data_IF_970964106172
#
_entry.id   IF_970964106172
#
_cell.length_a   1.000
_cell.length_b   1.000
_cell.length_c   1.000
_cell.angle_alpha   90.00
_cell.angle_beta   90.00
_cell.angle_gamma   90.00
#
_symmetry.space_group_name_H-M   'P 1'
#
loop_
_entity.id
_entity.type
_entity.pdbx_description
1 polymer ?
#
# COMPACT_ATOMS: atom_id res chain seq x y z
N UNK A 1 26.24 5.44 -13.54
CA UNK A 1 25.11 5.42 -13.73
C UNK A 1 24.23 4.85 -12.65
N UNK A 2 23.85 6.00 -11.80
CA UNK A 2 22.86 5.56 -10.94
C UNK A 2 22.26 4.29 -10.93
N UNK A 3 22.29 3.13 -10.49
CA UNK A 3 21.37 1.76 -10.30
C UNK A 3 20.06 2.48 -10.40
N UNK A 4 19.20 1.76 -10.90
CA UNK A 4 17.94 2.00 -10.91
C UNK A 4 17.46 1.62 -9.16
N UNK A 5 16.83 1.53 -8.59
CA UNK A 5 16.54 1.04 -7.21
C UNK A 5 15.25 0.16 -7.73
N UNK A 6 15.57 -0.88 -7.20
CA UNK A 6 14.24 -2.04 -7.34
C UNK A 6 13.32 -2.00 -6.17
N UNK A 7 11.74 -1.59 -6.87
CA UNK A 7 10.59 -1.34 -5.94
C UNK A 7 9.74 -3.15 -6.00
N UNK A 8 9.92 -3.26 -5.19
CA UNK A 8 8.81 -4.93 -4.92
C UNK A 8 7.99 -3.65 -4.06
N UNK A 9 6.61 -3.95 -5.46
CA UNK A 9 5.44 -3.22 -4.86
C UNK A 9 4.31 -4.68 -4.71
N UNK A 10 3.64 -4.08 -3.41
CA UNK A 10 2.76 -5.50 -2.90
C UNK A 10 1.70 -4.94 -2.99
N UNK A 11 0.42 -5.74 -3.69
CA UNK A 11 -1.24 -5.78 -4.21
C UNK A 11 -1.93 -6.76 -3.20
N UNK A 12 -2.92 -6.20 -3.26
CA UNK A 12 -4.22 -7.19 -2.76
C UNK A 12 -4.79 -6.75 -1.77
N UNK A 13 -6.27 -7.72 -2.10
CA UNK A 13 -7.12 -7.54 -1.04
C UNK A 13 -7.32 -6.66 0.50
N UNK A 14 -7.90 -6.50 1.02
CA UNK A 14 -7.69 -6.39 2.44
C UNK A 14 -7.63 -7.71 3.54
N UNK A 15 -6.67 -8.15 4.32
CA UNK A 15 -6.77 -9.65 4.50
C UNK A 15 -6.17 -10.56 3.55
N UNK A 16 -5.81 -10.18 2.65
CA UNK A 16 -5.18 -11.51 2.20
C UNK A 16 -3.49 -11.75 2.28
N UNK A 17 -2.74 -11.34 2.97
CA UNK A 17 -1.84 -11.40 4.21
C UNK A 17 -0.44 -11.07 3.44
N UNK A 18 -0.87 -9.51 2.66
CA UNK A 18 0.22 -8.71 2.30
C UNK A 18 1.53 -8.64 3.58
N UNK A 19 1.10 -8.23 4.43
CA UNK A 19 2.01 -7.62 5.94
C UNK A 19 2.77 -8.79 5.99
N UNK A 20 2.54 -10.14 5.95
CA UNK A 20 3.22 -11.41 6.26
C UNK A 20 4.20 -11.66 5.25
N UNK A 21 3.74 -11.35 3.83
CA UNK A 21 4.92 -11.35 2.92
C UNK A 21 5.96 -9.75 2.82
N UNK A 22 5.84 -8.61 2.79
CA UNK A 22 6.22 -7.46 3.37
C UNK A 22 7.19 -7.80 4.68
N UNK A 23 6.74 -8.27 5.25
CA UNK A 23 7.47 -8.39 7.07
C UNK A 23 8.73 -9.33 6.63
N UNK A 24 8.26 -10.85 5.74
CA UNK A 24 9.79 -11.59 5.15
C UNK A 24 10.44 -11.52 4.68
N UNK A 25 10.38 -10.53 3.56
CA UNK A 25 11.31 -9.33 2.79
C UNK A 25 12.48 -8.44 3.70
N UNK A 26 11.23 -7.54 4.50
CA UNK A 26 12.20 -6.63 5.35
C UNK A 26 12.58 -7.44 6.13
N UNK A 27 13.05 -8.64 6.49
CA UNK A 27 13.76 -9.37 7.77
C UNK A 27 14.71 -9.93 6.73
N UNK A 28 14.65 -9.78 5.25
CA UNK A 28 16.10 -10.03 4.52
C UNK A 28 16.83 -8.63 4.65
N UNK A 29 16.78 -7.67 5.34
CA UNK A 29 17.42 -6.40 4.81
C UNK A 29 16.70 -5.24 3.91
N UNK A 30 15.68 -5.56 3.14
CA UNK A 30 15.46 -4.55 2.78
C UNK A 30 13.59 -3.82 3.27
N UNK A 31 14.70 -2.42 2.69
CA UNK A 31 13.65 -1.20 3.62
C UNK A 31 12.22 -1.25 2.99
N UNK A 32 11.36 -1.29 4.17
CA UNK A 32 9.49 -1.42 4.34
C UNK A 32 8.74 -0.01 4.16
N UNK A 33 8.43 0.48 3.10
CA UNK A 33 7.02 1.56 3.34
C UNK A 33 5.73 1.27 3.07
N UNK A 34 4.86 1.54 4.18
CA UNK A 34 3.25 0.99 3.71
C UNK A 34 3.04 2.57 3.46
N UNK A 35 2.23 2.23 2.40
CA UNK A 35 0.88 3.53 2.18
C UNK A 35 0.17 3.69 2.99
N UNK A 36 -0.31 3.04 3.72
CA UNK A 36 -1.14 3.27 4.93
C UNK A 36 -0.30 4.38 6.19
N UNK A 37 0.75 3.76 6.40
CA UNK A 37 1.22 4.90 7.20
C UNK A 37 2.04 5.92 6.77
N UNK A 38 2.06 6.15 5.27
CA UNK A 38 2.20 7.34 4.66
C UNK A 38 0.57 8.06 5.05
N UNK A 39 0.01 7.47 4.37
CA UNK A 39 -1.18 8.20 4.89
C UNK A 39 -1.35 8.84 6.24
N UNK A 40 -1.21 8.03 6.92
CA UNK A 40 -1.23 7.68 8.66
C UNK A 40 -0.39 9.63 9.75
N UNK A 41 0.94 9.32 8.79
CA UNK A 41 1.75 10.66 8.76
C UNK A 41 1.29 11.91 8.51
N UNK A 42 0.47 11.89 7.40
CA UNK A 42 -0.43 12.96 6.65
C UNK A 42 -1.72 13.62 7.76
N UNK A 43 -2.13 12.44 8.39
CA UNK A 43 -3.17 12.91 8.86
C UNK A 43 -3.31 13.39 10.33
N UNK A 44 -1.58 12.64 10.86
CA UNK A 44 -0.73 13.34 12.19
C UNK A 44 -0.61 14.63 11.88
N UNK A 45 0.09 15.28 10.65
CA UNK A 45 0.36 16.14 9.79
C UNK A 45 -0.49 17.40 10.06
N UNK A 46 -1.64 16.90 9.87
CA UNK A 46 -2.73 17.83 9.66
C UNK A 46 -4.04 17.65 10.64
N UNK A 47 -2.98 17.46 11.93
CA UNK A 47 -3.72 17.24 13.54
C UNK A 47 -5.25 16.36 13.88
N UNK A 48 -5.24 15.49 12.97
CA UNK A 48 -6.48 14.68 12.50
C UNK A 48 -6.24 13.28 13.30
N UNK A 49 -7.03 12.83 14.05
CA UNK A 49 -6.80 11.25 15.08
C UNK A 49 -6.72 10.42 13.83
N UNK A 50 -5.89 9.22 14.04
CA UNK A 50 -5.62 8.56 13.01
C UNK A 50 -6.84 7.74 12.98
N UNK A 51 -7.87 7.64 13.24
CA UNK A 51 -9.09 6.57 13.20
C UNK A 51 -9.07 6.24 11.17
N UNK A 52 -10.00 4.91 11.75
CA UNK A 52 -10.17 4.04 10.09
C UNK A 52 -10.92 5.27 9.34
N UNK A 53 -11.97 5.81 10.11
CA UNK A 53 -13.10 6.98 9.21
C UNK A 53 -12.10 7.91 8.92
N UNK A 54 -11.40 8.71 9.44
CA UNK A 54 -10.65 9.86 9.27
C UNK A 54 -9.64 9.54 8.42
N UNK A 55 -8.56 8.70 8.38
CA UNK A 55 -7.71 7.94 7.15
C UNK A 55 -8.46 7.31 5.98
N UNK A 56 -9.16 6.87 5.70
CA UNK A 56 -10.37 6.96 5.00
C UNK A 56 -10.48 8.03 3.90
N UNK A 57 -10.94 9.01 4.68
CA UNK A 57 -11.37 9.95 3.84
C UNK A 57 -10.43 10.85 3.51
N UNK A 58 -9.22 10.95 4.57
CA UNK A 58 -8.22 11.67 3.52
C UNK A 58 -7.63 11.20 2.48
N UNK A 59 -7.43 9.84 2.54
CA UNK A 59 -7.08 9.32 1.40
C UNK A 59 -7.95 9.37 0.18
N UNK A 60 -9.67 9.31 0.04
CA UNK A 60 -10.11 9.76 -0.92
C UNK A 60 -9.98 11.33 -1.26
N UNK A 61 -9.96 11.82 -0.20
CA UNK A 61 -9.42 13.68 -0.88
C UNK A 61 -8.29 13.48 -1.20
N UNK A 62 -7.15 12.88 -0.66
CA UNK A 62 -5.70 13.06 -1.49
C UNK A 62 -6.16 12.90 -2.63
N UNK A 63 -6.40 11.71 -3.40
CA UNK A 63 -6.67 11.53 -4.43
C UNK A 63 -7.79 12.57 -5.33
N UNK A 64 -8.88 12.78 -4.51
CA UNK A 64 -9.97 13.62 -5.77
C UNK A 64 -9.09 15.33 -5.99
N UNK A 65 -8.03 15.54 -5.06
CA UNK A 65 -7.31 16.83 -5.07
C UNK A 65 -6.22 16.70 -5.92
N UNK A 66 -5.56 15.82 -5.69
CA UNK A 66 -3.79 15.40 -6.19
C UNK A 66 -3.69 14.45 -7.39
N UNK A 67 -5.02 13.83 -7.61
CA UNK A 67 -4.99 12.83 -8.26
C UNK A 67 -5.52 11.34 -7.91
N UNK A 68 -5.12 10.01 -8.74
CA UNK A 68 -5.25 8.84 -8.24
C UNK A 68 -4.11 8.64 -8.02
N UNK A 69 -2.61 8.47 -7.91
CA UNK A 69 -1.14 9.05 -7.75
C UNK A 69 -1.30 9.65 -6.23
N UNK A 70 -1.88 10.24 -5.80
CA UNK A 70 -1.47 11.35 -4.74
C UNK A 70 -0.45 10.63 -3.70
N UNK A 71 -1.10 9.32 -3.03
CA UNK A 71 -0.25 8.60 -2.12
C UNK A 71 0.94 8.34 -2.35
N UNK A 72 0.94 7.71 -3.82
CA UNK A 72 2.54 7.03 -4.19
C UNK A 72 3.33 8.26 -4.76
N UNK A 73 3.27 9.59 -5.07
CA UNK A 73 4.24 10.74 -4.70
C UNK A 73 4.32 11.04 -3.25
N UNK A 74 3.71 10.80 -2.08
CA UNK A 74 4.66 11.05 -0.72
C UNK A 74 5.23 9.86 -0.36
N UNK A 75 5.24 8.81 -1.29
CA UNK A 75 5.61 7.02 -0.99
C UNK A 75 6.97 7.57 -1.50
N UNK A 76 7.42 8.20 -3.01
CA UNK A 76 8.28 8.76 -4.34
C UNK A 76 9.52 9.87 -2.91
N UNK A 77 8.79 10.74 -2.52
CA UNK A 77 9.24 11.60 -2.12
C UNK A 77 10.46 10.92 -0.67
N UNK A 78 9.46 9.90 0.19
CA UNK A 78 10.18 8.90 0.66
C UNK A 78 11.49 8.30 0.95
N UNK A 79 10.89 7.54 -0.85
CA UNK A 79 12.28 6.62 -1.39
C UNK A 79 13.62 7.56 -1.79
N UNK A 80 13.19 8.63 -2.09
CA UNK A 80 14.20 9.93 -2.54
C UNK A 80 15.42 10.19 -0.96
N UNK A 81 13.99 10.66 0.12
CA UNK A 81 15.07 10.47 1.38
C UNK A 81 16.13 9.74 1.66
N UNK A 82 15.29 8.48 1.76
CA UNK A 82 16.43 7.02 2.23
C UNK A 82 17.56 7.16 1.27
N UNK A 83 16.99 7.40 0.13
CA UNK A 83 18.16 7.27 -0.69
C UNK A 83 19.31 8.59 -1.13
N UNK A 84 18.96 9.49 -0.41
CA UNK A 84 20.05 10.38 -0.10
C UNK A 84 20.38 9.86 0.90
N UNK A 85 19.92 9.24 2.18
CA UNK A 85 20.71 8.85 3.68
C UNK A 85 21.71 7.78 3.40
N UNK A 86 21.30 6.34 2.63
CA UNK A 86 21.75 5.81 2.28
C UNK A 86 21.92 5.60 0.51
N UNK A 87 22.97 5.98 -0.04
CA UNK A 87 23.30 5.91 -1.51
C UNK A 87 23.59 4.34 -1.79
N UNK A 88 24.29 3.18 -0.93
CA UNK A 88 23.85 1.92 -1.94
C UNK A 88 22.47 1.37 -1.77
N UNK A 89 21.41 1.85 -1.12
CA UNK A 89 19.85 1.85 -1.14
C UNK A 89 19.95 1.39 -2.77
N UNK A 90 19.52 -0.22 -3.02
CA UNK A 90 19.53 -0.75 -3.89
C UNK A 90 18.04 -1.40 -4.12
N UNK A 91 17.28 -1.61 -3.39
CA UNK A 91 15.42 -2.05 -2.95
C UNK A 91 14.78 -1.54 -2.01
N UNK A 92 13.86 -1.16 -2.15
CA UNK A 92 12.54 -1.17 -1.38
C UNK A 92 11.33 -1.75 -1.49
N UNK A 93 10.39 -2.06 -0.47
CA UNK A 93 9.32 -2.70 -0.52
C UNK A 93 8.28 -1.72 -0.45
N UNK A 94 7.08 -1.82 -0.96
CA UNK A 94 5.79 -0.64 -1.21
C UNK A 94 5.15 -1.83 -0.97
N UNK A 95 4.16 -1.63 0.26
CA UNK A 95 3.49 -2.26 0.68
C UNK A 95 1.66 -1.00 0.19
N UNK A 96 0.79 -2.01 -0.44
CA UNK A 96 -0.70 -1.37 -0.36
C UNK A 96 -1.04 -0.67 -1.29
N UNK A 97 -0.44 -0.84 -2.65
CA UNK A 97 -0.46 -0.39 -3.98
C UNK A 97 -2.14 -0.56 -4.12
N UNK A 98 -2.90 0.30 -4.70
CA UNK A 98 -4.34 0.04 -5.04
C UNK A 98 -4.61 1.08 -6.10
N UNK A 99 -3.49 1.10 -6.69
CA UNK A 99 -3.92 2.10 -8.80
C UNK A 99 -2.95 1.56 -9.43
N UNK A 100 -3.35 1.25 -10.51
CA UNK A 100 -1.84 1.20 -11.56
C UNK A 100 -1.38 2.72 -12.00
N UNK A 101 -2.03 3.92 -11.30
CA UNK A 101 -1.66 4.87 -11.43
C UNK A 101 -0.52 5.94 -10.83
N UNK A 102 -0.57 5.10 -9.35
CA UNK A 102 0.34 4.55 -8.57
C UNK A 102 1.36 3.63 -8.83
N UNK A 103 1.67 3.00 -9.73
CA UNK A 103 2.30 1.92 -9.87
C UNK A 103 3.34 2.87 -11.13
N UNK A 104 2.53 3.50 -12.07
CA UNK A 104 3.46 4.21 -13.20
C UNK A 104 3.79 5.43 -12.71
N UNK A 105 3.65 6.20 -11.08
CA UNK A 105 4.23 6.95 -10.64
C UNK A 105 6.01 6.20 -10.17
N UNK A 106 5.67 5.53 -9.52
CA UNK A 106 6.53 4.32 -9.09
C UNK A 106 7.86 4.13 -10.09
N UNK A 107 7.38 3.41 -11.15
CA UNK A 107 8.41 3.36 -12.57
C UNK A 107 9.08 4.20 -12.91
N UNK A 108 8.85 5.38 -12.82
CA UNK A 108 9.41 6.94 -13.26
C UNK A 108 10.79 7.40 -12.04
N UNK A 109 10.91 5.90 -10.93
CA UNK A 109 11.71 6.32 -9.89
C UNK A 109 12.98 5.05 -10.08
N UNK A 110 12.22 3.53 -10.75
CA UNK A 110 12.94 2.73 -10.65
C UNK A 110 12.33 1.76 -11.32
N UNK A 111 12.75 0.03 -11.06
CA UNK A 111 12.52 -0.95 -11.96
C UNK A 111 11.09 -1.47 -10.80
N UNK A 112 10.04 -1.30 -11.13
CA UNK A 112 8.96 -2.19 -10.62
C UNK A 112 8.62 -3.63 -10.42
N UNK A 113 8.55 -4.12 -9.92
CA UNK A 113 8.17 -5.67 -9.70
C UNK A 113 6.87 -5.59 -8.91
N UNK A 114 5.38 -5.98 -9.43
CA UNK A 114 4.51 -5.66 -8.85
C UNK A 114 3.82 -7.44 -8.12
N UNK A 115 3.33 -7.40 -7.56
CA UNK A 115 3.79 -8.64 -6.80
C UNK A 115 1.92 -8.84 -5.68
N UNK A 116 0.85 -9.38 -6.38
CA UNK A 116 -0.22 -9.74 -6.01
C UNK A 116 -0.08 -10.84 -4.83
N UNK A 117 -0.78 -10.35 -3.65
CA UNK A 117 -1.11 -11.58 -2.72
C UNK A 117 -2.26 -11.58 -2.86
N UNK A 118 -2.89 -12.79 -3.15
CA UNK A 118 -4.62 -13.32 -3.13
C UNK A 118 -5.10 -14.19 -1.91
N UNK A 119 -6.35 -13.72 -1.67
CA UNK A 119 -7.06 -15.00 -0.97
C UNK A 119 -8.15 -14.80 -0.96
N UNK A 120 -9.14 -16.00 -0.40
CA UNK A 120 -11.03 -15.89 -0.69
C UNK A 120 -11.52 -15.17 -0.03
N UNK A 121 -12.84 -14.55 -0.44
CA UNK A 121 -13.08 -13.17 1.19
C UNK A 121 -13.93 -14.07 2.21
N UNK A 122 -13.90 -16.02 2.23
CA UNK A 122 -13.72 -16.08 3.82
C UNK A 122 -12.70 -16.28 4.24
N UNK A 123 -10.78 -16.23 3.76
CA UNK A 123 -10.18 -16.41 4.60
C UNK A 123 -9.75 -14.82 4.98
N UNK A 124 -9.76 -13.82 4.09
CA UNK A 124 -9.31 -12.54 4.43
C UNK A 124 -10.40 -11.61 5.36
N UNK A 125 -11.59 -12.34 5.62
CA UNK A 125 -12.55 -11.71 6.62
C UNK A 125 -12.20 -12.37 7.52
N UNK A 126 -12.00 -13.68 7.72
CA UNK A 126 -11.18 -14.44 9.26
C UNK A 126 -9.87 -13.48 9.73
N UNK A 127 -8.76 -13.43 8.88
CA UNK A 127 -7.51 -12.47 8.97
C UNK A 127 -7.87 -11.33 9.54
N UNK A 128 -8.63 -10.69 8.89
CA UNK A 128 -8.94 -9.49 9.78
C UNK A 128 -9.80 -9.79 11.11
N UNK A 129 -10.48 -10.04 11.54
CA UNK A 129 -10.46 -9.97 12.84
C UNK A 129 -9.68 -10.86 13.77
N UNK A 130 -9.19 -12.28 13.29
CA UNK A 130 -7.71 -12.23 13.93
C UNK A 130 -6.67 -11.46 14.48
N UNK A 131 -6.65 -10.14 13.70
CA UNK A 131 -5.96 -9.04 13.86
C UNK A 131 -5.75 -8.12 14.97
N UNK A 132 -7.28 -8.45 15.77
CA UNK A 132 -7.78 -7.27 17.28
C UNK A 132 -7.32 -6.10 16.84
N UNK A 133 -6.91 -5.39 15.27
CA UNK A 133 -6.63 -3.88 15.22
C UNK A 133 -8.38 -3.11 15.36
N UNK A 134 -7.71 -1.85 15.38
CA UNK A 134 -8.60 -0.98 15.46
C UNK A 134 -9.96 -1.13 14.48
N UNK A 135 -9.15 -1.20 13.53
CA UNK A 135 -9.99 -1.03 11.73
C UNK A 135 -10.51 -2.54 11.59
N UNK A 136 -10.89 -3.14 12.36
CA UNK A 136 -11.39 -4.59 11.90
C UNK A 136 -13.13 -4.04 12.07
N UNK A 137 -13.64 -4.75 10.97
CA UNK A 137 -14.85 -4.48 10.41
C UNK A 137 -15.96 -5.35 11.32
N UNK A 138 -16.85 -4.45 12.20
CA UNK A 138 -18.08 -5.22 13.27
C UNK A 138 -18.39 -6.42 12.56
N UNK A 139 -18.85 -6.28 11.41
CA UNK A 139 -19.73 -7.37 10.64
C UNK A 139 -19.23 -7.35 9.30
N UNK A 140 -19.78 -8.39 8.47
CA UNK A 140 -19.67 -8.91 6.90
C UNK A 140 -20.29 -7.53 6.00
N UNK A 141 -21.39 -6.86 6.49
CA UNK A 141 -21.43 -5.74 5.74
C UNK A 141 -20.86 -5.32 5.87
N UNK A 142 -19.65 -4.34 6.60
CA UNK A 142 -18.76 -3.39 6.74
C UNK A 142 -17.40 -3.88 6.15
N UNK A 143 -17.23 -5.06 6.66
CA UNK A 143 -16.14 -5.65 5.27
C UNK A 143 -16.33 -5.72 3.94
N UNK A 144 -17.64 -5.86 3.59
CA UNK A 144 -18.27 -5.95 2.10
C UNK A 144 -17.93 -4.51 1.76
N UNK A 145 -18.48 -3.70 2.23
CA UNK A 145 -18.52 -2.24 2.02
C UNK A 145 -16.89 -1.41 1.93
N UNK A 146 -15.68 -2.15 2.51
CA UNK A 146 -14.31 -1.86 2.81
C UNK A 146 -14.09 -2.39 1.16
N UNK A 147 -14.03 -3.31 0.88
CA UNK A 147 -13.97 -4.34 -0.19
C UNK A 147 -14.26 -3.65 -1.39
N UNK A 148 -15.55 -3.10 -1.62
CA UNK A 148 -16.34 -1.93 -2.43
C UNK A 148 -15.49 -1.16 -3.13
N UNK A 149 -14.74 0.02 -1.28
CA UNK A 149 -14.45 1.27 -1.32
C UNK A 149 -12.31 0.71 -2.55
N UNK A 150 -12.04 -0.32 -1.92
CA UNK A 150 -10.61 -0.63 -2.43
C UNK A 150 -10.71 -0.93 -4.14
N UNK A 151 -11.75 -1.68 -4.60
CA UNK A 151 -12.55 -1.90 -5.87
C UNK A 151 -12.85 -0.67 -6.81
N UNK A 152 -13.31 0.18 -5.95
CA UNK A 152 -13.25 1.59 -6.77
C UNK A 152 -12.04 2.36 -7.00
N UNK A 153 -11.28 2.27 -6.08
CA UNK A 153 -9.89 2.84 -5.96
C UNK A 153 -9.16 2.56 -7.18
N UNK A 154 -9.74 1.54 -7.79
CA UNK A 154 -8.87 0.25 -8.90
C UNK A 154 -8.12 -0.96 -8.46
N UNK A 155 -7.73 -1.30 -7.16
CA UNK A 155 -7.44 -2.66 -6.73
C UNK A 155 -7.31 -3.77 -7.59
N UNK A 156 -8.73 -4.22 -8.14
CA UNK A 156 -8.97 -4.98 -9.32
C UNK A 156 -7.81 -5.09 -10.14
N UNK A 157 -7.86 -3.76 -10.90
CA UNK A 157 -6.77 -3.90 -12.33
C UNK A 157 -5.11 -4.19 -11.39
N UNK A 158 -4.98 -3.48 -11.10
CA UNK A 158 -3.71 -3.59 -9.76
C UNK A 158 -3.45 -6.09 -9.78
N UNK A 159 -4.35 -6.33 -9.29
CA UNK A 159 -3.86 -7.62 -9.24
C UNK A 159 -4.29 -8.18 -10.28
N UNK A 160 -5.31 -7.72 -11.26
CA UNK A 160 -4.90 -8.48 -12.82
C UNK A 160 -3.74 -7.84 -13.49
N UNK A 161 -3.33 -6.78 -13.50
CA UNK A 161 -1.81 -7.02 -13.78
C UNK A 161 -0.68 -6.70 -13.43
N UNK A 162 -0.51 -7.83 -11.63
CA UNK A 162 0.65 -8.09 -11.17
C UNK A 162 1.61 -9.18 -11.90
N UNK A 163 3.27 -9.13 -12.04
CA UNK A 163 3.74 -9.38 -12.55
C UNK A 163 3.87 -10.92 -12.16
N UNK A 164 3.38 -11.15 -10.82
CA UNK A 164 3.53 -12.45 -10.37
C UNK A 164 2.12 -12.73 -8.91
N UNK A 165 1.64 -13.50 -9.01
CA UNK A 165 0.67 -13.59 -7.57
C UNK A 165 0.89 -14.81 -6.81
N UNK A 166 0.77 -14.68 -5.76
CA UNK A 166 1.07 -15.35 -4.47
C UNK A 166 -0.76 -16.01 -3.92
#
# INVERSE_FOLDING_TARGET
MSKDILIVALTGMPGAGKTTVANFLSHKGIPLLVMGDVVREAAETDGLEPTSHNLTKLMLNLRKKNGPEAIAHLVVNKIKLMKKQDKQLSAVIVDGIRSMAEVQVLKRIGSVKLLAIHGSTFTRYRHIRERGRSDVPSNENEFDKRDKIEMEVGISSVIALADETI
#
